data_IF_528604335068
#
_entry.id   IF_528604335068
#
_cell.length_a   1.000
_cell.length_b   1.000
_cell.length_c   1.000
_cell.angle_alpha   90.00
_cell.angle_beta   90.00
_cell.angle_gamma   90.00
#
_symmetry.space_group_name_H-M   'P 1'
#
loop_
_entity.id
_entity.type
_entity.pdbx_description
1 polymer ?
#
# COMPACT_ATOMS: atom_id res chain seq x y z
N UNK A 1 16.58 0.55 14.89
CA UNK A 1 17.10 -0.48 15.78
C UNK A 1 18.37 -0.83 14.59
N UNK A 2 18.32 -1.72 13.96
CA UNK A 2 19.52 -2.52 12.98
C UNK A 2 20.17 -1.47 12.68
N UNK A 3 20.13 0.42 11.80
CA UNK A 3 20.63 1.53 11.26
C UNK A 3 21.65 1.95 13.17
N UNK A 4 20.78 2.29 13.72
CA UNK A 4 21.49 2.40 15.26
C UNK A 4 22.56 1.63 16.00
N UNK A 5 22.08 0.42 15.46
CA UNK A 5 23.14 -0.56 16.27
C UNK A 5 24.36 -0.94 14.83
N UNK A 6 24.26 -0.12 13.87
CA UNK A 6 24.89 -0.97 12.94
C UNK A 6 24.88 -2.71 12.26
N UNK A 7 23.55 -3.23 12.36
CA UNK A 7 22.83 -4.01 12.33
C UNK A 7 23.07 -5.38 13.56
N UNK A 8 23.67 -4.96 14.87
CA UNK A 8 23.73 -5.73 15.59
C UNK A 8 22.75 -6.17 16.64
N UNK A 9 21.89 -5.46 16.33
CA UNK A 9 20.66 -5.10 16.88
C UNK A 9 19.30 -5.22 15.74
N UNK A 10 18.18 -5.84 16.06
CA UNK A 10 16.94 -5.74 15.20
C UNK A 10 15.62 -5.64 16.11
N UNK A 11 14.24 -5.74 15.33
CA UNK A 11 13.08 -5.85 16.37
C UNK A 11 12.95 -7.37 16.51
N UNK A 12 13.63 -8.59 16.00
CA UNK A 12 13.25 -9.66 16.74
C UNK A 12 14.26 -9.59 18.13
N UNK A 13 15.13 -8.80 18.63
CA UNK A 13 15.59 -8.44 20.08
C UNK A 13 14.42 -8.04 21.02
N UNK A 14 13.89 -6.96 20.33
CA UNK A 14 12.64 -6.81 21.20
C UNK A 14 11.70 -7.56 21.42
N UNK A 15 11.16 -8.27 20.33
CA UNK A 15 10.16 -8.96 20.27
C UNK A 15 10.49 -10.45 21.25
N UNK A 16 11.46 -11.34 21.10
CA UNK A 16 11.82 -12.08 22.03
C UNK A 16 11.77 -11.56 23.74
N UNK A 17 12.03 -10.51 23.97
CA UNK A 17 12.15 -9.66 25.50
C UNK A 17 10.42 -9.61 25.71
N UNK A 18 9.44 -8.58 24.47
CA UNK A 18 8.45 -8.29 25.13
C UNK A 18 7.45 -9.55 25.22
N UNK A 19 7.35 -10.37 23.90
CA UNK A 19 6.79 -11.43 23.31
C UNK A 19 7.42 -13.03 24.74
N UNK A 20 8.32 -13.14 24.85
CA UNK A 20 9.25 -14.01 25.22
C UNK A 20 8.75 -14.32 27.34
N UNK A 21 7.87 -13.48 27.55
CA UNK A 21 8.15 -13.36 28.56
C UNK A 21 7.05 -14.96 29.18
N UNK A 22 7.35 -15.45 30.34
CA UNK A 22 6.68 -16.72 30.95
C UNK A 22 6.86 -17.73 29.68
N UNK A 23 7.21 -18.39 29.43
CA UNK A 23 6.99 -19.09 28.01
C UNK A 23 6.05 -20.57 28.65
N UNK A 24 4.88 -20.45 27.77
CA UNK A 24 3.68 -21.69 28.31
C UNK A 24 2.68 -20.46 28.71
N UNK A 25 2.73 -20.08 29.59
CA UNK A 25 1.68 -19.40 30.25
C UNK A 25 0.56 -18.28 29.61
N UNK A 26 -0.49 -18.82 28.94
CA UNK A 26 -1.48 -18.66 28.05
C UNK A 26 -2.64 -18.08 29.48
N UNK A 27 -2.67 -18.76 30.19
CA UNK A 27 -3.83 -18.24 31.43
C UNK A 27 -3.79 -16.88 31.50
N UNK A 28 -2.83 -16.25 32.04
CA UNK A 28 -2.58 -14.66 32.32
C UNK A 28 -2.06 -13.63 31.24
N UNK A 29 -2.95 -13.04 30.98
CA UNK A 29 -2.53 -12.26 29.46
C UNK A 29 -1.51 -11.01 30.72
N UNK A 30 -0.36 -10.74 29.91
CA UNK A 30 0.91 -10.07 30.20
C UNK A 30 -0.01 -8.47 29.80
N UNK A 31 0.11 -7.70 30.63
CA UNK A 31 -0.89 -6.23 30.34
C UNK A 31 0.54 -5.36 30.16
N UNK A 32 0.59 -4.31 29.23
CA UNK A 32 1.16 -3.65 29.37
C UNK A 32 1.34 -1.91 29.08
N UNK A 33 2.28 -1.08 29.41
CA UNK A 33 1.74 0.36 28.88
C UNK A 33 2.82 0.55 27.94
N UNK A 34 2.85 1.97 27.41
CA UNK A 34 3.55 2.46 26.60
C UNK A 34 5.24 2.79 27.05
N UNK A 35 5.19 3.32 28.17
CA UNK A 35 6.55 3.17 28.70
C UNK A 35 7.23 2.32 28.83
N UNK A 36 6.82 0.83 29.14
CA UNK A 36 7.27 -0.30 29.09
C UNK A 36 7.91 -0.85 27.87
N UNK A 37 7.07 -0.49 26.34
CA UNK A 37 7.62 -0.24 25.48
C UNK A 37 8.78 -0.19 24.82
N UNK A 38 8.76 1.53 25.26
CA UNK A 38 9.88 2.37 25.51
C UNK A 38 11.33 1.88 25.72
N UNK A 39 10.71 1.58 27.68
CA UNK A 39 11.89 1.02 28.26
C UNK A 39 12.88 -0.38 27.69
N UNK A 40 11.69 -1.36 27.36
CA UNK A 40 12.23 -2.47 26.56
C UNK A 40 13.54 -1.74 25.03
N UNK A 41 12.69 -1.07 24.38
CA UNK A 41 13.48 -0.66 23.30
C UNK A 41 14.86 -0.14 24.00
N UNK A 42 14.62 0.73 24.56
CA UNK A 42 16.14 1.50 25.54
C UNK A 42 17.15 0.42 25.71
N UNK A 43 16.44 -0.75 26.27
CA UNK A 43 17.88 -1.97 26.46
C UNK A 43 18.72 -2.34 25.53
N UNK A 44 17.80 -2.30 24.36
CA UNK A 44 18.52 -2.75 23.03
C UNK A 44 19.36 -1.70 22.19
N UNK A 45 18.94 -0.71 21.87
CA UNK A 45 19.31 0.61 21.35
C UNK A 45 18.91 1.65 21.66
N UNK A 46 20.18 2.86 22.56
CA UNK A 46 19.34 3.91 23.34
C UNK A 46 18.65 4.88 22.10
N UNK A 47 17.82 5.44 21.94
CA UNK A 47 17.25 6.72 21.46
C UNK A 47 15.43 6.92 22.07
N UNK A 48 15.39 8.17 21.47
CA UNK A 48 14.47 8.60 21.84
C UNK A 48 13.21 8.01 21.08
N UNK A 49 13.24 6.93 21.44
CA UNK A 49 11.75 5.92 21.20
C UNK A 49 10.39 6.09 21.18
N UNK A 50 10.30 6.96 22.45
CA UNK A 50 8.96 7.82 23.12
C UNK A 50 8.42 8.51 22.11
N UNK A 51 9.31 9.45 21.43
CA UNK A 51 8.80 10.59 20.44
C UNK A 51 8.96 9.74 19.10
N UNK A 52 9.76 8.91 18.97
CA UNK A 52 9.88 8.52 17.97
C UNK A 52 8.22 7.60 17.15
N UNK A 53 7.84 6.74 18.54
CA UNK A 53 6.50 6.43 18.47
C UNK A 53 5.32 7.22 18.33
N UNK A 54 5.57 8.52 19.08
CA UNK A 54 4.46 8.83 19.32
C UNK A 54 4.54 9.67 17.60
N UNK A 55 5.40 10.37 17.18
CA UNK A 55 5.21 10.79 16.06
C UNK A 55 4.53 10.07 14.96
N UNK A 56 4.73 8.83 14.92
CA UNK A 56 3.92 7.70 13.94
C UNK A 56 2.36 7.05 14.03
N UNK A 57 2.25 7.42 15.67
CA UNK A 57 0.72 7.15 16.20
C UNK A 57 0.12 8.64 15.97
N UNK A 58 0.42 9.33 16.63
CA UNK A 58 -0.41 10.60 16.28
C UNK A 58 0.09 11.59 14.84
N UNK A 59 0.64 11.33 14.35
CA UNK A 59 0.98 11.89 12.72
C UNK A 59 -0.36 11.65 11.84
N UNK A 60 -0.60 12.96 11.51
CA UNK A 60 -1.65 13.16 10.20
C UNK A 60 -0.98 13.79 9.44
N UNK A 61 -1.73 13.30 8.33
CA UNK A 61 -1.13 13.62 6.79
C UNK A 61 -1.71 12.37 5.65
N UNK A 62 -1.18 12.89 4.84
CA UNK A 62 -1.36 12.13 3.03
C UNK A 62 -0.06 11.09 3.42
N UNK A 63 -0.57 10.12 2.89
CA UNK A 63 0.46 9.00 2.71
C UNK A 63 1.03 7.87 3.90
N UNK A 64 1.37 7.22 3.33
CA UNK A 64 2.33 6.51 4.79
C UNK A 64 3.72 7.03 5.25
N UNK A 65 4.36 6.90 6.20
CA UNK A 65 5.85 7.39 6.57
C UNK A 65 6.94 6.18 5.69
N UNK A 66 7.28 6.71 4.91
CA UNK A 66 7.86 5.92 3.89
C UNK A 66 9.79 5.98 4.25
N UNK A 67 10.63 6.97 5.42
CA UNK A 67 11.54 6.64 6.07
C UNK A 67 12.27 5.34 6.07
N UNK A 68 11.25 4.77 6.76
CA UNK A 68 11.62 3.12 7.11
C UNK A 68 12.02 2.11 5.29
N UNK A 69 11.30 2.47 4.78
CA UNK A 69 11.80 2.37 3.08
C UNK A 69 13.40 2.73 2.52
N UNK A 70 12.99 3.74 2.75
CA UNK A 70 14.26 4.97 2.71
C UNK A 70 15.71 3.97 3.25
N UNK A 71 15.44 4.10 4.60
CA UNK A 71 16.65 3.50 5.60
C UNK A 71 16.79 2.26 5.14
N UNK A 72 16.08 1.51 4.70
CA UNK A 72 16.21 0.05 4.71
C UNK A 72 17.03 0.07 3.13
N UNK A 73 17.27 1.06 2.59
CA UNK A 73 18.13 1.53 0.87
C UNK A 73 16.97 0.55 -0.21
N UNK A 74 16.04 1.40 -0.06
CA UNK A 74 15.52 1.08 -1.13
C UNK A 74 14.09 2.54 -1.88
N UNK A 75 13.33 2.99 -2.48
CA UNK A 75 12.38 3.98 -2.05
C UNK A 75 11.10 3.18 -3.14
N UNK A 76 10.03 3.96 -2.95
CA UNK A 76 8.70 3.68 -3.51
C UNK A 76 8.86 4.18 -4.62
N UNK A 77 8.65 3.70 -5.91
CA UNK A 77 8.53 4.47 -7.35
C UNK A 77 6.99 3.86 -8.05
N UNK A 78 6.47 4.21 -9.11
CA UNK A 78 4.99 3.90 -9.43
C UNK A 78 5.66 3.80 -11.01
N UNK A 79 5.56 2.82 -11.69
CA UNK A 79 5.70 2.51 -12.93
C UNK A 79 4.52 1.85 -13.49
N UNK A 80 4.30 2.37 -15.04
CA UNK A 80 3.16 1.73 -15.81
C UNK A 80 3.35 0.15 -15.88
N UNK A 81 3.97 -0.80 -15.78
CA UNK A 81 4.24 -2.20 -15.87
C UNK A 81 3.66 -2.25 -13.81
N UNK A 82 2.96 -3.71 -14.29
CA UNK A 82 3.01 -4.51 -12.72
C UNK A 82 3.96 -5.17 -12.50
N UNK A 83 4.43 -5.68 -11.19
CA UNK A 83 5.48 -6.20 -11.12
C UNK A 83 4.69 -7.63 -11.40
N UNK A 84 5.81 -9.01 -10.94
CA UNK A 84 5.37 -10.35 -11.24
C UNK A 84 3.83 -10.58 -10.29
N UNK A 85 4.44 -10.44 -9.43
CA UNK A 85 3.59 -10.78 -7.79
C UNK A 85 2.15 -9.86 -8.10
N UNK A 86 2.02 -8.78 -8.69
CA UNK A 86 1.37 -7.88 -8.85
C UNK A 86 0.25 -8.40 -9.60
N UNK A 87 1.04 -8.91 -11.08
CA UNK A 87 -0.38 -9.66 -12.11
C UNK A 87 -0.50 -11.02 -11.26
N UNK A 88 -0.15 -11.82 -10.59
CA UNK A 88 -0.20 -12.85 -10.35
C UNK A 88 -1.53 -12.69 -9.05
N UNK A 89 -1.73 -11.66 -8.44
CA UNK A 89 -2.53 -11.10 -7.24
C UNK A 89 -3.53 -11.18 -8.12
N UNK A 90 -3.49 -9.73 -9.14
CA UNK A 90 -5.24 -9.38 -10.08
C UNK A 90 -5.43 -10.83 -11.05
N UNK A 91 -4.52 -11.69 -10.92
CA UNK A 91 -5.29 -13.06 -12.06
C UNK A 91 -6.07 -13.69 -11.19
N UNK A 92 -5.52 -14.20 -9.42
CA UNK A 92 -6.11 -14.54 -8.52
C UNK A 92 -7.62 -13.95 -8.32
N UNK A 93 -7.14 -12.87 -8.10
CA UNK A 93 -8.36 -12.31 -7.23
C UNK A 93 -9.34 -11.62 -8.60
N UNK A 94 -8.93 -11.95 -9.93
CA UNK A 94 -9.82 -11.45 -11.31
C UNK A 94 -10.43 -10.29 -11.43
N UNK A 95 -9.13 -9.36 -10.95
CA UNK A 95 -9.82 -7.88 -10.55
C UNK A 95 -8.64 -7.33 -11.41
N UNK A 96 -9.14 -5.66 -11.95
CA UNK A 96 -7.39 -4.85 -12.56
C UNK A 96 -8.03 -4.17 -11.06
N UNK A 97 -6.21 -4.13 -10.80
CA UNK A 97 -5.75 -3.23 -9.43
C UNK A 97 -5.83 -2.00 -10.00
N UNK A 98 -6.24 -0.93 -10.12
CA UNK A 98 -6.16 0.29 -10.26
C UNK A 98 -5.93 1.29 -9.20
N UNK A 99 -5.81 0.48 -7.86
CA UNK A 99 -5.87 1.46 -6.83
C UNK A 99 -4.70 2.88 -6.54
N UNK A 100 -3.51 2.66 -7.58
CA UNK A 100 -2.74 3.69 -7.36
C UNK A 100 -3.19 4.53 -8.92
N UNK A 101 -3.54 4.16 -9.39
CA UNK A 101 -4.33 4.80 -10.65
C UNK A 101 -5.72 5.98 -10.55
N UNK A 102 -6.64 5.00 -11.11
CA UNK A 102 -7.95 5.44 -10.70
C UNK A 102 -8.73 5.49 -9.14
N UNK A 103 -8.10 4.97 -8.27
CA UNK A 103 -8.38 4.51 -6.85
C UNK A 103 -9.67 3.92 -6.74
N UNK A 104 -9.13 2.70 -7.44
CA UNK A 104 -9.81 1.42 -7.40
C UNK A 104 -10.06 -0.01 -8.04
N UNK A 105 -10.60 -1.20 -7.09
CA UNK A 105 -10.21 -2.30 -7.78
C UNK A 105 -11.49 -2.56 -8.81
N UNK A 106 -11.35 -3.43 -10.35
CA UNK A 106 -12.77 -3.72 -10.56
C UNK A 106 -12.81 -5.08 -11.19
N UNK A 107 -13.74 -5.64 -10.62
CA UNK A 107 -13.49 -7.33 -11.22
C UNK A 107 -13.83 -7.43 -12.72
N UNK A 108 -14.24 -8.23 -13.46
CA UNK A 108 -14.26 -8.63 -14.59
C UNK A 108 -15.85 -8.41 -15.13
N UNK A 109 -16.48 -8.53 -13.99
CA UNK A 109 -18.05 -8.11 -14.38
C UNK A 109 -17.77 -6.21 -14.25
N UNK A 110 -16.67 -5.87 -13.72
CA UNK A 110 -16.82 -4.05 -14.33
C UNK A 110 -17.76 -3.74 -12.61
N UNK A 111 -17.88 -4.22 -12.11
CA UNK A 111 -18.26 -3.95 -10.71
C UNK A 111 -17.09 -3.43 -9.90
N UNK A 112 -17.23 -2.80 -9.06
CA UNK A 112 -15.64 -1.87 -8.25
C UNK A 112 -16.23 -2.80 -6.84
N UNK A 113 -14.48 -3.32 -6.32
CA UNK A 113 -14.81 -4.43 -5.34
C UNK A 113 -14.28 -3.49 -4.25
N UNK A 114 -13.32 -2.07 -4.68
CA UNK A 114 -12.93 -0.97 -3.88
C UNK A 114 -12.95 0.12 -4.05
N UNK A 115 -12.87 1.44 -3.70
CA UNK A 115 -12.65 2.31 -4.11
C UNK A 115 -12.11 3.22 -2.43
N UNK A 116 -10.70 3.58 -3.28
CA UNK A 116 -9.89 4.39 -2.08
C UNK A 116 -10.78 5.86 -2.19
N UNK A 117 -10.79 6.54 -0.80
CA UNK A 117 -10.94 8.02 -0.26
C UNK A 117 -10.42 8.82 -1.23
N UNK A 118 -10.83 9.65 -1.39
CA UNK A 118 -10.40 11.08 -2.05
C UNK A 118 -9.77 10.62 -3.42
N UNK A 119 -9.79 9.35 -3.93
CA UNK A 119 -9.38 8.93 -4.81
C UNK A 119 -9.94 9.32 -6.23
N UNK A 120 -9.24 9.73 -7.72
CA UNK A 120 -10.18 9.71 -9.12
C UNK A 120 -11.42 9.87 -8.88
N UNK A 121 -12.02 7.84 -9.03
CA UNK A 121 -13.72 7.58 -9.43
C UNK A 121 -14.33 8.15 -7.52
N UNK A 122 -13.63 7.97 -6.48
CA UNK A 122 -14.37 8.69 -4.99
C UNK A 122 -14.52 9.85 -5.35
N UNK A 123 -13.95 10.59 -5.57
CA UNK A 123 -14.41 12.27 -6.48
C UNK A 123 -15.70 12.36 -7.41
N UNK A 124 -15.83 11.65 -8.11
CA UNK A 124 -16.63 11.70 -8.64
C UNK A 124 -18.32 10.57 -8.79
N UNK A 125 -18.25 10.77 -7.17
CA UNK A 125 -18.77 10.09 -6.61
C UNK A 125 -19.64 8.13 -6.86
N UNK A 126 -18.34 7.91 -6.84
CA UNK A 126 -18.07 6.18 -6.78
C UNK A 126 -17.84 5.90 -5.72
N UNK A 127 -18.66 4.73 -5.26
CA UNK A 127 -19.08 3.52 -4.14
C UNK A 127 -18.70 2.42 -4.62
N UNK A 128 -18.25 1.39 -3.44
CA UNK A 128 -18.00 0.08 -3.96
C UNK A 128 -19.63 -0.45 -3.92
N UNK A 129 -19.64 -1.39 -5.00
CA UNK A 129 -20.30 -1.81 -6.25
C UNK A 129 -21.36 -1.32 -6.91
N UNK A 130 -20.57 -0.09 -7.36
CA UNK A 130 -20.70 0.62 -8.66
C UNK A 130 -20.03 0.51 -9.91
N UNK A 131 -20.93 0.06 -11.16
CA UNK A 131 -20.54 -1.05 -11.85
C UNK A 131 -20.59 -0.27 -13.72
N UNK A 132 -19.21 -0.75 -13.97
CA UNK A 132 -18.62 -0.01 -15.20
C UNK A 132 -19.35 -0.25 -16.65
N UNK A 133 -20.36 -0.02 -17.27
CA UNK A 133 -21.13 -0.86 -18.23
C UNK A 133 -20.12 -0.47 -19.56
N UNK A 134 -19.64 0.73 -19.60
CA UNK A 134 -18.93 0.78 -21.01
C UNK A 134 -17.53 1.71 -20.59
N UNK A 135 -16.44 2.15 -21.45
CA UNK A 135 -15.53 2.96 -21.23
C UNK A 135 -15.05 3.19 -23.29
N UNK A 136 -15.09 4.57 -23.29
CA UNK A 136 -14.81 4.89 -24.21
C UNK A 136 -15.22 5.14 -25.87
N UNK A 137 -17.15 4.72 -25.05
CA UNK A 137 -18.14 3.87 -26.33
C UNK A 137 -18.06 2.42 -26.66
N UNK A 138 -16.97 2.28 -25.78
CA UNK A 138 -17.23 0.41 -26.14
C UNK A 138 -17.35 -0.29 -24.90
N UNK A 139 -18.19 -1.53 -25.00
CA UNK A 139 -18.63 -1.91 -23.71
C UNK A 139 -17.26 -2.59 -22.95
N UNK A 140 -17.62 -2.90 -21.96
CA UNK A 140 -16.94 -2.47 -20.30
C UNK A 140 -15.56 -3.96 -21.05
N UNK A 141 -14.80 -3.79 -20.63
CA UNK A 141 -14.01 -5.11 -20.59
C UNK A 141 -12.23 -4.68 -20.20
N UNK A 142 -11.52 -5.12 -18.51
CA UNK A 142 -10.61 -4.84 -18.00
C UNK A 142 -9.43 -4.35 -18.87
N UNK A 143 -9.11 -4.77 -20.18
CA UNK A 143 -7.95 -4.37 -20.64
C UNK A 143 -8.58 -2.88 -21.36
N UNK A 144 -9.52 -2.73 -21.73
CA UNK A 144 -9.96 -1.64 -22.35
C UNK A 144 -9.91 -0.39 -21.86
N UNK A 145 -10.40 -0.60 -20.05
CA UNK A 145 -10.44 0.38 -18.85
C UNK A 145 -8.56 0.55 -18.93
N UNK A 146 -7.56 -0.31 -18.63
CA UNK A 146 -6.62 -0.05 -18.28
C UNK A 146 -5.77 0.27 -19.92
N UNK A 147 -6.14 0.42 -20.88
CA UNK A 147 -5.54 1.18 -22.09
C UNK A 147 -6.25 2.27 -22.03
N UNK A 148 -7.37 2.72 -20.99
CA UNK A 148 -7.84 4.36 -21.57
C UNK A 148 -7.29 4.44 -20.33
N UNK A 149 -6.87 4.12 -19.55
CA UNK A 149 -5.48 5.04 -18.29
C UNK A 149 -4.48 4.96 -18.63
N UNK A 150 -4.07 4.45 -19.23
CA UNK A 150 -3.23 4.07 -20.17
C UNK A 150 -2.57 4.98 -20.81
N UNK A 151 -3.44 6.11 -21.67
CA UNK A 151 -4.00 6.85 -22.55
C UNK A 151 -3.46 8.12 -21.61
N UNK A 152 -4.10 8.50 -20.79
CA UNK A 152 -4.25 9.53 -20.23
C UNK A 152 -2.71 10.42 -20.13
N UNK A 153 -1.88 8.98 -20.04
CA UNK A 153 -0.36 10.00 -20.00
C UNK A 153 -0.08 10.86 -20.78
N UNK A 154 -0.87 10.54 -21.66
CA UNK A 154 -0.41 11.42 -23.29
C UNK A 154 -1.52 12.29 -23.54
N UNK A 155 -2.33 12.80 -22.56
CA UNK A 155 -3.40 13.12 -23.15
C UNK A 155 -4.38 12.73 -23.51
N UNK A 156 -5.18 11.33 -23.26
CA UNK A 156 -5.93 10.38 -23.49
C UNK A 156 -7.37 10.75 -22.28
N UNK A 157 -8.49 10.83 -23.15
CA UNK A 157 -9.45 11.05 -21.90
C UNK A 157 -10.25 9.79 -21.65
N UNK A 158 -10.64 9.12 -20.57
CA UNK A 158 -11.69 8.08 -19.47
C UNK A 158 -13.17 8.37 -19.37
N UNK A 159 -13.69 8.23 -20.47
CA UNK A 159 -15.59 8.45 -20.66
C UNK A 159 -15.75 6.75 -20.03
N UNK A 160 -16.98 7.15 -19.13
CA UNK A 160 -17.21 5.68 -18.47
C UNK A 160 -18.90 6.10 -19.00
N UNK A 161 -19.47 5.01 -19.22
CA UNK A 161 -21.14 4.70 -19.03
C UNK A 161 -21.12 3.51 -17.59
N UNK A 162 -21.79 4.26 -16.66
CA UNK A 162 -21.77 4.05 -15.05
C UNK A 162 -22.74 3.66 -14.94
N UNK A 163 -23.13 2.28 -13.81
CA UNK A 163 -24.63 2.26 -13.02
C UNK A 163 -24.18 2.48 -11.31
N UNK A 164 -24.92 3.06 -10.86
CA UNK A 164 -24.82 2.96 -9.63
C UNK A 164 -26.25 2.66 -8.80
N UNK A 165 -26.65 1.75 -8.29
CA UNK A 165 -27.81 1.53 -7.79
C UNK A 165 -28.65 1.40 -9.30
N UNK A 166 -29.78 2.04 -9.61
CA UNK A 166 -30.78 1.86 -10.96
C UNK A 166 -30.26 3.54 -11.90
N UNK A 167 -29.15 4.24 -11.47
CA UNK A 167 -29.38 5.22 -12.12
C UNK A 167 -28.11 4.74 -13.00
N UNK A 168 -28.09 4.93 -14.19
CA UNK A 168 -27.02 4.96 -15.43
C UNK A 168 -26.55 6.38 -15.74
N UNK A 169 -25.01 6.51 -15.81
CA UNK A 169 -24.77 8.45 -16.63
C UNK A 169 -23.43 7.85 -17.04
N UNK A 170 -23.34 8.95 -17.81
CA UNK A 170 -22.06 9.09 -18.33
C UNK A 170 -21.25 10.06 -17.80
N UNK A 171 -19.47 9.75 -17.48
CA UNK A 171 -19.21 10.52 -16.58
C UNK A 171 -17.42 10.65 -17.66
N UNK A 172 -17.01 11.55 -17.08
CA UNK A 172 -15.16 11.84 -18.01
C UNK A 172 -14.71 12.12 -16.87
N UNK A 173 -13.57 11.20 -16.66
CA UNK A 173 -13.03 11.12 -15.23
C UNK A 173 -11.68 11.86 -15.45
N UNK A 174 -11.80 12.73 -14.57
CA UNK A 174 -10.65 13.78 -14.56
C UNK A 174 -8.91 13.14 -14.03
N UNK A 175 -8.75 12.72 -14.85
CA UNK A 175 -6.98 11.68 -14.46
C UNK A 175 -6.01 11.79 -15.74
N UNK A 176 -5.05 12.19 -15.26
CA UNK A 176 -3.60 12.34 -16.25
C UNK A 176 -2.48 11.71 -16.07
N UNK A 177 -2.48 10.75 -15.38
CA UNK A 177 -1.26 9.72 -14.42
C UNK A 177 -1.12 8.65 -14.92
N UNK A 178 -1.67 8.23 -16.33
CA UNK A 178 -1.91 6.96 -16.68
C UNK A 178 -1.58 5.97 -15.98
N UNK A 179 -1.31 4.26 -16.03
CA UNK A 179 -0.74 3.24 -15.35
C UNK A 179 -0.20 3.08 -14.07
N UNK A 180 -0.69 3.54 -13.09
CA UNK A 180 0.43 3.55 -12.03
C UNK A 180 0.51 2.28 -11.09
N UNK A 181 2.15 1.22 -10.78
CA UNK A 181 1.54 -0.05 -10.30
C UNK A 181 3.30 0.36 -9.19
N UNK A 182 2.84 0.06 -7.97
CA UNK A 182 3.98 0.37 -6.79
C UNK A 182 4.74 -0.48 -7.32
N UNK A 183 6.77 0.01 -6.88
CA UNK A 183 7.56 -0.79 -7.12
C UNK A 183 8.62 -0.40 -6.07
N UNK A 184 9.31 -1.25 -5.84
CA UNK A 184 10.27 -0.73 -4.91
C UNK A 184 11.97 -1.11 -5.74
N UNK A 185 12.55 0.23 -5.43
CA UNK A 185 13.69 0.44 -6.50
C UNK A 185 15.24 0.05 -5.45
N UNK A 186 16.10 -0.48 -5.60
CA UNK A 186 16.91 -0.24 -4.81
C UNK A 186 17.95 0.97 -4.87
N UNK A 187 18.30 1.31 -3.63
CA UNK A 187 19.09 2.89 -3.73
C UNK A 187 20.85 2.50 -3.80
N UNK A 188 21.51 2.97 -4.91
CA UNK A 188 22.64 2.29 -4.93
C UNK A 188 23.87 3.04 -4.03
N UNK A 189 24.80 2.13 -3.51
CA UNK A 189 25.72 2.35 -2.33
C UNK A 189 25.41 3.14 -0.88
N UNK A 190 23.72 2.04 -0.91
CA UNK A 190 23.03 2.17 0.42
C UNK A 190 23.25 0.65 1.24
N UNK A 191 23.43 0.72 2.20
CA UNK A 191 23.10 -0.57 2.73
C UNK A 191 21.88 -1.50 2.50
N UNK A 192 21.56 -2.71 2.58
CA UNK A 192 20.23 -3.26 2.06
C UNK A 192 19.52 -4.29 3.03
N UNK A 193 19.58 -3.12 4.48
CA UNK A 193 18.91 -3.37 5.50
C UNK A 193 17.16 -3.94 4.91
N UNK A 194 16.53 -3.67 3.87
CA UNK A 194 15.50 -4.10 3.78
C UNK A 194 15.52 -5.92 3.50
N UNK A 195 16.78 -6.20 2.66
CA UNK A 195 16.66 -7.19 2.44
C UNK A 195 17.19 -8.37 3.55
N UNK A 196 18.02 -8.00 4.55
CA UNK A 196 18.39 -8.75 5.36
C UNK A 196 16.59 -8.92 7.01
N UNK A 197 16.02 -7.90 6.52
CA UNK A 197 15.02 -8.48 7.24
C UNK A 197 13.78 -9.41 6.82
N UNK A 198 13.74 -9.35 5.29
CA UNK A 198 13.22 -10.02 4.51
C UNK A 198 13.96 -11.62 3.88
N UNK A 199 15.25 -11.91 4.43
CA UNK A 199 15.88 -12.76 4.08
C UNK A 199 15.70 -14.11 5.34
N UNK A 200 15.67 -15.35 4.68
CA UNK A 200 14.80 -16.29 5.31
C UNK A 200 16.40 -16.23 6.55
N UNK A 201 15.52 -17.05 8.08
CA UNK A 201 16.00 -17.22 8.71
C UNK A 201 16.85 -18.22 8.84
N UNK A 202 18.13 -18.24 9.41
CA UNK A 202 18.74 -19.33 9.37
C UNK A 202 18.25 -20.58 10.75
#
# INVERSE_FOLDING_TARGET
MRELSGGRRSLDDFARAFYGQEDGAWQKPATYKFDDVVAILNEFVKHDWATFLRQRLDGHGPGAPLDGVTRGGYRLVYTDEPTELFKTLETQRRVADLTYSLGASINSEGQLTSVLWDGPLFKEGFAIGARILAVNGKAFEIDRVKEAVKATKTGGKIELIVRVGDDVRTLTIDYNGGLRYPRLERIEKTPARLDDIVAARK
#
